data_IF_147345346725
#
_entry.id   IF_147345346725
#
_cell.length_a   1.000
_cell.length_b   1.000
_cell.length_c   1.000
_cell.angle_alpha   90.00
_cell.angle_beta   90.00
_cell.angle_gamma   90.00
#
_symmetry.space_group_name_H-M   'P 1'
#
loop_
_entity.id
_entity.type
_entity.pdbx_description
1 polymer ?
#
# COMPACT_ATOMS: atom_id res chain seq x y z
N UNK A 1 9.60 20.68 14.52
CA UNK A 1 10.24 19.63 13.82
C UNK A 1 10.89 18.62 15.26
N UNK A 2 10.02 17.33 14.46
CA UNK A 2 10.13 16.53 15.85
C UNK A 2 10.77 14.79 15.13
N UNK A 3 11.72 14.64 15.59
CA UNK A 3 12.45 13.40 15.50
C UNK A 3 11.41 11.51 15.90
N UNK A 4 11.09 11.24 15.05
CA UNK A 4 10.28 9.81 15.39
C UNK A 4 10.67 8.75 15.64
N UNK A 5 11.84 8.61 14.94
CA UNK A 5 12.45 7.43 15.12
C UNK A 5 13.64 7.33 14.43
N UNK A 6 14.75 6.37 14.76
CA UNK A 6 15.42 6.18 14.45
C UNK A 6 16.16 4.86 13.46
N UNK A 7 16.91 4.68 12.53
CA UNK A 7 17.28 3.81 11.65
C UNK A 7 16.18 3.41 10.45
N UNK A 8 15.43 4.62 10.39
CA UNK A 8 14.39 4.70 8.76
C UNK A 8 15.12 4.62 7.36
N UNK A 9 14.33 3.58 6.96
CA UNK A 9 14.81 3.63 5.47
C UNK A 9 14.79 4.99 4.63
N UNK A 10 15.74 5.82 4.35
CA UNK A 10 15.38 7.00 4.26
C UNK A 10 14.71 7.65 2.47
N UNK A 11 14.78 6.68 1.73
CA UNK A 11 14.38 6.42 0.36
C UNK A 11 12.49 6.17 0.29
N UNK A 12 11.69 5.48 1.22
CA UNK A 12 10.88 5.02 1.14
C UNK A 12 9.87 5.63 1.65
N UNK A 13 8.41 5.70 1.02
CA UNK A 13 7.05 6.47 1.17
C UNK A 13 6.44 5.87 2.75
N UNK A 14 6.72 6.87 3.50
CA UNK A 14 5.71 6.73 4.59
C UNK A 14 4.10 6.41 4.19
N UNK A 15 3.17 6.18 4.99
CA UNK A 15 1.74 5.98 5.02
C UNK A 15 1.69 6.54 6.00
N UNK A 16 0.27 7.15 6.31
CA UNK A 16 -0.25 7.83 7.01
C UNK A 16 -1.91 7.85 7.16
N UNK A 17 -2.57 7.81 8.51
CA UNK A 17 -3.89 7.33 8.52
C UNK A 17 -4.60 8.10 9.74
N UNK A 18 -5.69 8.66 9.85
CA UNK A 18 -6.02 9.21 10.99
C UNK A 18 -5.74 8.05 12.25
N UNK A 19 -6.15 8.51 13.40
CA UNK A 19 -6.27 7.82 15.02
C UNK A 19 -6.76 8.78 15.76
N UNK A 20 -8.18 8.52 15.44
CA UNK A 20 -9.49 9.36 16.17
C UNK A 20 -9.28 10.88 15.62
N UNK A 21 -9.24 11.94 16.72
CA UNK A 21 -9.92 13.55 16.20
C UNK A 21 -8.52 14.26 16.37
N UNK A 22 -7.47 13.83 16.51
CA UNK A 22 -6.28 14.39 16.90
C UNK A 22 -4.78 13.99 16.76
N UNK A 23 -5.30 12.59 16.55
CA UNK A 23 -3.33 11.92 16.37
C UNK A 23 -3.59 11.25 14.92
N UNK A 24 -2.54 10.42 14.71
CA UNK A 24 -2.28 10.15 13.07
C UNK A 24 -1.24 8.72 13.99
N UNK A 25 -1.64 7.75 12.94
CA UNK A 25 -0.54 6.52 12.45
C UNK A 25 -0.14 6.73 11.37
N UNK A 26 1.35 6.13 11.75
CA UNK A 26 2.34 6.15 10.73
C UNK A 26 2.74 4.27 10.09
N UNK A 27 2.82 4.34 8.85
CA UNK A 27 3.99 2.97 9.02
C UNK A 27 4.88 3.61 8.12
N UNK A 28 5.90 3.14 8.13
CA UNK A 28 6.93 3.36 7.26
C UNK A 28 8.01 1.43 7.88
N UNK A 29 9.43 2.06 6.26
CA UNK A 29 9.88 0.54 6.36
C UNK A 29 10.92 1.18 7.40
N UNK A 30 11.58 0.20 8.38
CA UNK A 30 12.63 0.82 9.86
C UNK A 30 13.79 -0.62 9.08
N UNK A 31 14.89 0.24 9.67
CA UNK A 31 16.02 -0.81 10.25
C UNK A 31 15.91 -1.47 11.51
N UNK A 32 15.63 -2.80 11.24
CA UNK A 32 15.82 -3.73 12.49
C UNK A 32 16.94 -4.64 12.51
N UNK A 33 17.59 -4.30 13.89
CA UNK A 33 19.13 -4.70 13.86
C UNK A 33 19.73 -4.40 13.04
N UNK A 34 20.36 -4.66 12.16
CA UNK A 34 21.87 -4.12 11.38
C UNK A 34 21.02 -3.96 9.91
N UNK A 35 20.39 -4.98 9.23
CA UNK A 35 20.40 -4.42 8.07
C UNK A 35 18.63 -5.17 7.92
N UNK A 36 17.98 -5.68 8.60
CA UNK A 36 16.39 -6.17 8.29
C UNK A 36 15.63 -4.95 8.40
N UNK A 37 15.14 -4.90 7.14
CA UNK A 37 14.02 -3.89 6.57
C UNK A 37 12.72 -4.36 6.27
N UNK A 38 11.93 -4.47 7.66
CA UNK A 38 10.35 -4.46 7.97
C UNK A 38 10.09 -3.51 8.34
N UNK A 39 8.65 -3.19 8.36
CA UNK A 39 7.67 -2.40 8.71
C UNK A 39 7.57 -1.80 9.93
N UNK A 40 7.53 -0.57 10.33
CA UNK A 40 6.56 -0.23 12.25
C UNK A 40 5.70 0.76 11.80
N UNK A 41 4.78 0.50 12.98
CA UNK A 41 3.54 1.25 12.55
C UNK A 41 3.54 2.02 13.86
N UNK A 42 3.32 3.20 14.18
CA UNK A 42 3.38 4.07 15.26
C UNK A 42 2.48 5.14 15.48
N UNK A 43 1.43 5.37 16.66
CA UNK A 43 0.79 6.44 16.91
C UNK A 43 1.69 7.52 17.06
N UNK A 44 1.00 9.10 16.73
CA UNK A 44 1.75 10.25 16.89
C UNK A 44 0.66 11.56 17.14
N UNK A 45 1.39 11.96 18.46
CA UNK A 45 0.17 12.92 18.94
C UNK A 45 0.48 14.29 17.85
N UNK A 46 -0.68 15.56 18.11
CA UNK A 46 -0.20 16.56 17.38
C UNK A 46 1.22 17.47 17.70
N UNK A 47 1.68 17.07 18.93
CA UNK A 47 3.17 17.42 19.38
C UNK A 47 3.98 17.01 19.20
N UNK A 48 3.44 15.78 18.31
CA UNK A 48 4.68 15.04 17.94
C UNK A 48 5.71 13.99 18.20
N UNK A 49 4.88 13.78 19.72
CA UNK A 49 5.01 12.64 20.80
C UNK A 49 4.93 11.40 19.80
N UNK A 50 5.81 10.10 20.20
CA UNK A 50 5.22 8.44 19.54
C UNK A 50 4.63 8.42 21.08
N UNK A 51 3.07 7.86 21.09
CA UNK A 51 2.67 7.39 22.00
C UNK A 51 3.01 5.47 21.74
N UNK A 52 2.67 4.66 20.98
CA UNK A 52 2.51 3.94 20.81
C UNK A 52 3.39 3.29 19.47
N UNK A 53 4.38 2.35 19.81
CA UNK A 53 5.10 1.54 18.21
C UNK A 53 5.24 0.21 17.95
N UNK A 54 5.03 -0.58 16.97
CA UNK A 54 5.41 -1.67 17.03
C UNK A 54 5.67 -2.34 15.94
N UNK A 55 6.00 -3.80 15.54
CA UNK A 55 6.92 -4.04 14.12
C UNK A 55 5.52 -4.97 13.60
N UNK A 56 4.99 -3.88 12.28
CA UNK A 56 4.02 -4.34 11.61
C UNK A 56 4.52 -5.17 10.72
N UNK A 57 5.58 -5.81 10.05
CA UNK A 57 5.59 -7.09 9.23
C UNK A 57 7.17 -7.66 9.28
N UNK A 58 7.21 -8.63 9.41
CA UNK A 58 8.13 -9.69 9.72
C UNK A 58 8.69 -11.18 8.57
N UNK A 59 9.18 -9.80 7.60
CA UNK A 59 9.27 -10.88 6.28
C UNK A 59 11.16 -10.98 6.38
N UNK A 60 11.54 -10.36 7.07
CA UNK A 60 13.24 -10.82 7.63
C UNK A 60 13.93 -10.35 6.00
N UNK A 61 13.87 -9.17 5.87
CA UNK A 61 13.86 -8.44 3.78
C UNK A 61 15.50 -7.95 4.71
N UNK A 62 16.68 -8.64 4.76
CA UNK A 62 17.97 -8.69 4.74
C UNK A 62 18.83 -8.16 3.71
N UNK A 63 18.51 -6.84 3.65
CA UNK A 63 19.62 -5.39 2.66
C UNK A 63 20.24 -4.52 3.05
N UNK A 64 21.42 -4.31 2.51
CA UNK A 64 22.16 -2.91 2.91
C UNK A 64 22.06 -2.17 1.44
N UNK A 65 20.83 -1.80 1.29
CA UNK A 65 20.75 -0.81 0.20
C UNK A 65 19.07 -0.34 0.39
N UNK A 66 18.78 0.85 -0.53
CA UNK A 66 17.65 1.21 -0.78
C UNK A 66 16.45 0.90 -1.19
N UNK A 67 15.24 -0.21 -1.11
CA UNK A 67 14.36 -0.41 -1.87
C UNK A 67 13.50 0.25 -2.31
N UNK A 68 13.05 1.68 -2.13
CA UNK A 68 12.67 2.61 -2.83
C UNK A 68 10.96 2.04 -2.50
N UNK A 69 10.29 0.82 -2.16
CA UNK A 69 9.28 0.73 -2.32
C UNK A 69 9.04 0.87 -0.63
N UNK A 70 7.76 1.76 -0.34
CA UNK A 70 7.06 2.26 0.53
C UNK A 70 5.78 1.56 0.80
N UNK A 71 5.29 1.60 2.00
CA UNK A 71 3.68 0.52 1.81
C UNK A 71 2.83 1.67 2.20
N UNK A 72 1.77 1.02 2.21
CA UNK A 72 0.38 1.53 2.06
C UNK A 72 -0.50 1.35 3.24
N UNK A 73 -1.35 2.27 3.78
CA UNK A 73 -2.37 2.53 4.69
C UNK A 73 -3.48 2.85 4.94
N UNK A 74 -4.73 2.33 5.49
CA UNK A 74 -6.13 2.91 5.30
C UNK A 74 -6.42 2.43 6.45
N UNK A 75 -7.02 3.29 7.57
CA UNK A 75 -8.15 2.81 8.65
C UNK A 75 -9.01 2.02 8.35
N UNK A 76 -9.62 1.12 8.63
CA UNK A 76 -10.75 0.21 8.61
C UNK A 76 -11.93 0.96 9.05
N UNK A 77 -12.60 2.10 8.70
CA UNK A 77 -13.96 2.46 9.17
C UNK A 77 -14.78 1.26 9.62
N UNK A 78 -14.63 -0.16 9.56
CA UNK A 78 -15.83 -1.30 10.04
C UNK A 78 -15.15 -1.36 11.54
N UNK A 79 -13.95 -2.13 11.97
CA UNK A 79 -12.96 -2.19 12.84
C UNK A 79 -12.19 -1.62 13.55
N UNK A 80 -11.37 -0.01 12.79
CA UNK A 80 -10.88 0.39 13.48
C UNK A 80 -9.64 0.03 13.50
N UNK A 81 -9.38 -1.17 12.96
CA UNK A 81 -8.04 -1.31 12.89
C UNK A 81 -7.19 -0.91 11.48
N UNK A 82 -6.27 -1.40 10.89
CA UNK A 82 -5.00 -0.42 10.01
C UNK A 82 -5.35 -1.88 8.49
N UNK A 83 -5.55 -1.85 7.47
CA UNK A 83 -5.34 -2.22 6.56
C UNK A 83 -4.03 -1.83 5.75
N UNK A 84 -2.73 -2.75 5.81
CA UNK A 84 -1.72 -2.30 5.19
C UNK A 84 -1.41 -3.27 3.96
N UNK A 85 -0.66 -3.03 3.07
CA UNK A 85 0.11 -3.47 1.89
C UNK A 85 1.25 -2.84 1.99
N UNK A 86 2.24 -3.95 1.44
CA UNK A 86 3.71 -3.67 1.15
C UNK A 86 4.20 -4.18 0.40
N UNK A 87 5.43 -4.04 -0.58
CA UNK A 87 6.23 -4.91 -1.17
C UNK A 87 7.63 -5.38 -0.14
N UNK A 88 8.01 -6.85 -0.47
CA UNK A 88 9.10 -7.41 0.32
C UNK A 88 9.99 -8.30 -0.16
N UNK A 89 11.01 -8.49 -0.24
CA UNK A 89 12.02 -9.33 -0.87
C UNK A 89 12.52 -10.29 0.06
N UNK A 90 12.30 -10.66 1.50
CA UNK A 90 12.71 -10.90 2.49
C UNK A 90 12.76 -12.73 2.55
N UNK A 91 13.17 -12.88 3.19
CA UNK A 91 13.63 -14.64 3.83
C UNK A 91 12.48 -15.40 3.74
N UNK A 92 11.29 -14.91 4.35
CA UNK A 92 10.20 -15.54 5.16
C UNK A 92 8.87 -14.88 3.63
N UNK A 93 8.86 -13.83 3.30
CA UNK A 93 8.03 -13.63 2.13
C UNK A 93 8.83 -12.67 1.17
N UNK A 94 7.93 -12.99 -0.65
CA UNK A 94 8.31 -12.33 -1.09
C UNK A 94 7.34 -11.74 -1.95
N UNK A 95 7.51 -10.41 -3.27
CA UNK A 95 6.16 -9.69 -3.75
C UNK A 95 5.61 -8.81 -2.52
N UNK A 96 4.29 -8.43 -3.13
CA UNK A 96 3.26 -7.84 -2.59
C UNK A 96 2.58 -8.58 -1.24
N UNK A 97 2.48 -8.37 -0.43
CA UNK A 97 1.82 -8.67 0.67
C UNK A 97 0.77 -7.55 1.35
N UNK A 98 -0.49 -8.12 1.95
CA UNK A 98 -1.66 -7.55 2.66
C UNK A 98 -1.86 -7.72 4.01
N UNK A 99 -2.15 -7.29 5.29
CA UNK A 99 -2.12 -7.47 6.51
C UNK A 99 -2.55 -6.32 6.76
N UNK A 100 -3.98 -6.95 8.32
CA UNK A 100 -4.31 -5.63 9.10
C UNK A 100 -3.18 -5.93 10.47
N UNK A 101 -3.12 -4.61 11.12
CA UNK A 101 -2.53 -4.24 12.64
C UNK A 101 -3.69 -3.81 13.13
N UNK A 102 -3.62 -4.18 14.58
CA UNK A 102 -4.08 -3.75 15.30
C UNK A 102 -3.55 -3.30 16.72
N UNK A 103 -3.84 -2.12 17.02
CA UNK A 103 -3.42 -0.98 18.16
C UNK A 103 -3.58 -1.79 19.47
N UNK A 104 -4.75 -2.82 19.79
CA UNK A 104 -5.35 -3.54 20.81
C UNK A 104 -4.66 -4.60 20.99
N UNK A 105 -4.16 -4.97 20.10
CA UNK A 105 -3.20 -6.24 20.34
C UNK A 105 -1.82 -6.43 20.08
N UNK A 106 -1.41 -5.10 19.47
CA UNK A 106 -0.02 -4.89 19.19
C UNK A 106 0.51 -5.62 18.29
N UNK A 107 -0.42 -6.35 17.43
CA UNK A 107 -0.24 -7.22 16.14
C UNK A 107 -0.68 -7.11 14.70
N UNK A 108 -0.10 -8.02 13.61
CA UNK A 108 -0.54 -7.60 12.84
C UNK A 108 -1.14 -9.40 12.42
N UNK A 109 -2.54 -9.40 11.61
CA UNK A 109 -3.01 -10.34 11.38
C UNK A 109 -3.55 -10.33 10.03
N UNK A 110 -4.21 -11.42 9.45
CA UNK A 110 -4.66 -11.77 7.97
C UNK A 110 -3.36 -11.84 6.96
N UNK A 111 -2.59 -11.74 7.30
CA UNK A 111 -1.37 -11.31 6.46
C UNK A 111 -1.27 -12.73 5.27
N UNK A 112 -1.09 -12.05 4.14
CA UNK A 112 -1.55 -12.98 2.57
C UNK A 112 -0.60 -12.55 1.93
N UNK A 113 -0.24 -13.04 0.32
CA UNK A 113 -0.11 -13.07 -0.66
C UNK A 113 -0.58 -12.16 -1.67
N UNK A 114 -0.29 -11.22 -2.40
CA UNK A 114 -1.11 -10.45 -3.17
C UNK A 114 -0.94 -10.81 -4.45
N UNK A 115 0.60 -10.61 -4.83
CA UNK A 115 1.07 -10.87 -5.85
C UNK A 115 2.97 -11.44 -5.78
N UNK A 116 3.09 -12.44 -6.32
CA UNK A 116 4.36 -12.74 -6.25
C UNK A 116 5.51 -12.87 -7.78
N UNK A 117 4.94 -11.82 -8.50
CA UNK A 117 5.81 -11.68 -10.05
C UNK A 117 6.66 -11.03 -9.64
N UNK A 118 7.63 -11.22 -10.64
CA UNK A 118 9.33 -10.69 -10.49
C UNK A 118 8.79 -8.78 -10.55
N UNK A 119 7.84 -8.87 -11.40
CA UNK A 119 7.73 -7.31 -11.66
C UNK A 119 6.24 -6.49 -10.48
N UNK A 120 6.39 -7.45 -9.57
CA UNK A 120 5.30 -6.60 -8.77
C UNK A 120 5.68 -5.62 -7.61
N UNK A 121 5.23 -4.77 -7.20
CA UNK A 121 5.29 -3.31 -6.66
C UNK A 121 4.57 -2.11 -6.49
N UNK A 122 5.19 -1.06 -5.45
CA UNK A 122 4.12 -0.01 -5.39
C UNK A 122 2.71 -0.12 -5.31
N UNK A 123 2.07 -1.32 -3.85
CA UNK A 123 1.15 -1.01 -3.43
C UNK A 123 0.44 0.09 -3.24
N UNK A 124 -0.90 0.49 -3.14
CA UNK A 124 -1.94 1.92 -2.49
C UNK A 124 -3.06 1.19 -2.53
N UNK A 125 -2.89 1.22 -1.49
CA UNK A 125 -4.72 1.07 -0.66
C UNK A 125 -5.31 2.10 -0.54
N UNK A 126 -6.91 1.98 -0.62
CA UNK A 126 -7.38 3.17 -0.41
C UNK A 126 -9.12 2.09 0.40
N UNK A 127 -9.98 3.36 0.66
CA UNK A 127 -10.79 2.67 1.74
C UNK A 127 -12.52 3.78 1.40
N UNK A 128 -13.55 3.42 0.88
CA UNK A 128 -14.53 4.25 0.29
C UNK A 128 -16.02 3.72 0.48
N UNK A 129 -16.43 4.03 1.39
CA UNK A 129 -18.07 3.21 1.68
C UNK A 129 -18.06 1.92 2.08
N UNK A 130 -16.95 1.61 3.20
CA UNK A 130 -16.35 -0.02 3.68
C UNK A 130 -15.77 -0.63 2.56
N UNK A 131 -15.47 -0.46 1.25
CA UNK A 131 -14.97 -1.00 0.28
C UNK A 131 -13.57 -0.91 0.17
N UNK A 132 -12.83 -2.07 0.22
CA UNK A 132 -11.21 -1.63 0.11
C UNK A 132 -11.01 -1.95 -1.23
N UNK A 133 -9.74 -0.99 -1.61
CA UNK A 133 -9.52 -1.07 -2.88
C UNK A 133 -7.48 -1.36 -2.97
N UNK A 134 -7.14 -1.96 -3.23
CA UNK A 134 -5.79 -2.15 -3.66
C UNK A 134 -5.34 -2.62 -5.35
N UNK A 135 -4.57 -1.23 -5.44
CA UNK A 135 -3.61 -1.13 -6.61
C UNK A 135 -2.49 -1.29 -6.56
N UNK A 136 -1.89 -1.81 -7.45
CA UNK A 136 -0.10 -2.45 -7.70
C UNK A 136 0.24 -1.87 -9.13
N UNK A 137 1.70 -2.10 -9.11
CA UNK A 137 2.01 -2.31 -10.63
C UNK A 137 2.68 -3.53 -10.70
N UNK A 138 2.49 -4.35 -12.13
CA UNK A 138 3.07 -5.33 -12.08
C UNK A 138 3.79 -5.00 -13.63
N UNK A 139 4.92 -6.00 -13.89
CA UNK A 139 5.16 -6.08 -15.22
C UNK A 139 5.05 -7.85 -15.99
N UNK A 140 4.75 -8.05 -16.92
CA UNK A 140 4.70 -9.42 -17.94
C UNK A 140 5.74 -9.41 -18.51
N UNK A 141 6.32 -8.52 -18.66
CA UNK A 141 7.79 -9.10 -19.69
C UNK A 141 7.93 -8.06 -20.47
N UNK A 142 6.92 -7.67 -21.24
CA UNK A 142 6.96 -6.41 -22.26
C UNK A 142 6.08 -5.16 -21.47
N UNK A 143 5.34 -5.30 -20.90
CA UNK A 143 4.38 -4.31 -20.43
C UNK A 143 4.45 -3.32 -19.30
N UNK A 144 4.29 -2.48 -18.69
CA UNK A 144 3.98 -2.52 -17.01
C UNK A 144 2.20 -2.17 -17.25
N UNK A 145 1.56 -3.11 -16.38
CA UNK A 145 0.47 -3.82 -15.93
C UNK A 145 -0.21 -3.20 -14.60
N UNK A 146 -1.01 -2.13 -14.87
CA UNK A 146 -1.65 -1.62 -13.22
C UNK A 146 -2.97 -2.51 -13.06
N UNK A 147 -2.89 -3.17 -12.12
CA UNK A 147 -3.69 -4.63 -11.51
C UNK A 147 -4.46 -3.72 -9.82
N UNK A 148 -5.67 -4.39 -9.94
CA UNK A 148 -6.32 -4.15 -8.94
C UNK A 148 -7.28 -4.90 -8.45
N UNK A 149 -7.41 -5.40 -6.74
CA UNK A 149 -8.59 -5.77 -6.34
C UNK A 149 -9.35 -4.83 -5.47
N UNK A 150 -10.99 -5.39 -4.99
CA UNK A 150 -11.25 -5.20 -3.84
C UNK A 150 -11.82 -5.86 -2.76
N UNK A 151 -12.36 -5.20 -2.06
CA UNK A 151 -13.17 -6.47 -1.08
C UNK A 151 -14.03 -5.79 -0.51
N UNK A 152 -15.21 -6.22 0.05
CA UNK A 152 -15.93 -5.88 0.56
C UNK A 152 -16.91 -5.92 1.80
N UNK A 153 -15.62 -7.02 2.92
CA UNK A 153 -15.79 -7.41 3.85
C UNK A 153 -14.67 -7.22 4.82
N UNK A 154 -13.93 -6.07 4.98
CA UNK A 154 -12.90 -5.63 5.27
C UNK A 154 -12.34 -6.56 5.42
N UNK A 155 -11.32 -6.21 4.37
CA UNK A 155 -10.02 -7.11 3.73
C UNK A 155 -10.12 -8.78 4.17
N UNK A 156 -11.12 -9.24 4.57
CA UNK A 156 -11.73 -10.88 4.52
C UNK A 156 -11.05 -12.01 3.51
N UNK A 157 -11.77 -11.53 2.66
CA UNK A 157 -11.90 -11.92 0.83
C UNK A 157 -11.94 -10.66 -0.07
N UNK A 158 -10.91 -10.56 -1.61
CA UNK A 158 -10.68 -10.19 -2.42
C UNK A 158 -11.46 -10.40 -3.81
N UNK A 159 -11.58 -9.71 -4.29
CA UNK A 159 -11.94 -10.02 -5.69
C UNK A 159 -10.90 -10.79 -6.94
N UNK A 160 -11.46 -11.33 -7.57
CA UNK A 160 -10.49 -11.70 -8.76
C UNK A 160 -9.56 -10.49 -9.15
N UNK A 161 -7.92 -10.45 -9.79
CA UNK A 161 -7.73 -9.21 -10.32
C UNK A 161 -7.62 -9.05 -11.62
N UNK A 162 -8.15 -7.67 -11.40
CA UNK A 162 -8.38 -6.97 -12.20
C UNK A 162 -7.43 -6.18 -13.50
N UNK A 163 -7.19 -6.12 -14.47
CA UNK A 163 -6.26 -5.16 -15.18
C UNK A 163 -6.67 -3.63 -15.64
N UNK A 164 -6.45 -2.68 -14.66
CA UNK A 164 -7.17 -1.16 -15.25
C UNK A 164 -6.55 -0.73 -16.76
N UNK A 165 -4.96 -0.56 -16.68
CA UNK A 165 -4.25 -0.10 -17.94
C UNK A 165 -2.83 -0.83 -17.42
N UNK A 166 -2.17 -0.70 -19.17
CA UNK A 166 -0.79 -1.26 -19.54
C UNK A 166 -0.47 -0.19 -20.26
N UNK A 167 0.86 0.05 -20.07
CA UNK A 167 1.79 0.69 -20.97
C UNK A 167 3.67 -0.08 -21.27
N UNK A 168 3.73 -0.06 -22.41
CA UNK A 168 5.01 -0.80 -22.69
C UNK A 168 6.20 0.69 -22.60
N UNK A 169 5.79 1.65 -22.35
CA UNK A 169 7.09 3.01 -21.72
C UNK A 169 6.83 3.21 -19.75
N UNK A 170 7.82 4.02 -19.85
CA UNK A 170 8.13 4.45 -18.57
C UNK A 170 6.62 4.64 -17.66
N UNK A 171 6.59 4.32 -16.81
CA UNK A 171 5.26 4.91 -15.78
C UNK A 171 5.79 5.17 -14.45
N UNK A 172 5.12 6.08 -13.44
CA UNK A 172 5.10 6.32 -12.18
C UNK A 172 4.59 5.02 -11.42
N UNK A 173 4.53 5.17 -10.31
CA UNK A 173 3.32 4.34 -9.26
C UNK A 173 2.41 4.94 -9.13
N UNK A 174 1.04 4.05 -9.03
CA UNK A 174 -0.01 4.41 -8.81
C UNK A 174 -0.77 4.72 -7.89
N UNK A 175 -1.46 5.28 -7.64
CA UNK A 175 -1.61 6.03 -6.27
C UNK A 175 -3.45 6.16 -5.98
N UNK A 176 -4.45 6.21 -5.15
CA UNK A 176 -5.37 6.69 -4.79
C UNK A 176 -5.66 7.87 -4.33
N UNK A 177 -6.53 9.01 -4.81
CA UNK A 177 -6.93 10.17 -4.43
C UNK A 177 -8.66 9.83 -3.80
N UNK A 178 -8.95 9.97 -2.62
CA UNK A 178 -10.23 9.49 -2.17
C UNK A 178 -10.86 10.85 -2.00
N UNK A 179 -12.40 11.08 -2.34
CA UNK A 179 -12.64 12.29 -1.74
C UNK A 179 -14.40 11.85 -1.21
N UNK A 180 -15.51 12.39 -0.67
CA UNK A 180 -16.55 11.75 -0.55
C UNK A 180 -17.43 11.22 -1.14
N UNK A 181 -17.53 11.20 -2.74
CA UNK A 181 -18.12 10.69 -3.57
C UNK A 181 -17.33 9.76 -4.10
N UNK A 182 -16.55 9.30 -4.41
CA UNK A 182 -15.38 9.00 -5.59
C UNK A 182 -13.88 8.56 -5.31
N UNK A 183 -13.37 7.45 -5.48
CA UNK A 183 -12.03 6.78 -5.30
C UNK A 183 -11.21 7.02 -7.30
N UNK A 184 -10.14 7.99 -7.01
CA UNK A 184 -9.85 8.11 -7.99
C UNK A 184 -8.12 7.74 -8.36
N UNK A 185 -8.21 7.00 -9.25
CA UNK A 185 -6.69 6.45 -9.91
C UNK A 185 -6.48 7.97 -10.23
N UNK A 186 -4.97 8.06 -9.75
CA UNK A 186 -3.69 8.94 -10.34
C UNK A 186 -2.39 8.17 -10.82
N UNK A 187 -2.11 7.78 -11.94
CA UNK A 187 -1.09 7.65 -12.90
C UNK A 187 -0.55 8.55 -13.48
N UNK A 188 0.96 8.44 -13.84
CA UNK A 188 1.60 8.90 -15.31
C UNK A 188 2.48 8.50 -16.16
N UNK A 189 2.45 7.95 -17.01
CA UNK A 189 2.98 7.52 -18.39
C UNK A 189 3.55 8.23 -19.42
N UNK A 190 4.77 8.03 -19.85
CA UNK A 190 5.46 8.33 -20.73
C UNK A 190 4.12 8.28 -21.88
N UNK A 191 3.62 7.50 -22.11
CA UNK A 191 2.66 6.70 -23.43
C UNK A 191 1.64 7.74 -23.27
N UNK A 192 0.71 8.02 -22.26
CA UNK A 192 -0.50 8.88 -22.04
C UNK A 192 -0.57 9.80 -21.08
N UNK A 193 1.05 10.38 -20.42
CA UNK A 193 0.74 11.43 -19.65
C UNK A 193 0.29 11.31 -18.49
N UNK A 194 -0.23 12.05 -17.88
CA UNK A 194 -0.98 12.16 -16.59
C UNK A 194 -2.16 11.58 -16.47
N UNK A 195 -3.13 10.65 -16.21
CA UNK A 195 -3.79 9.75 -16.34
C UNK A 195 -4.65 10.39 -14.69
N UNK A 196 -5.97 10.44 -14.55
CA UNK A 196 -6.88 10.64 -13.47
C UNK A 196 -8.13 10.31 -13.76
N UNK A 197 -8.92 8.95 -13.33
CA UNK A 197 -9.96 8.39 -13.73
C UNK A 197 -10.77 7.97 -12.55
N UNK A 198 -11.57 8.31 -12.73
CA UNK A 198 -12.59 7.45 -11.24
C UNK A 198 -12.53 5.66 -11.26
N UNK A 199 -12.86 5.45 -10.54
CA UNK A 199 -12.91 3.94 -10.21
C UNK A 199 -14.40 3.90 -10.41
N UNK A 200 -15.05 2.99 -10.87
CA UNK A 200 -16.59 2.96 -11.10
C UNK A 200 -16.28 1.63 -11.14
N UNK A 201 -17.77 0.56 -11.27
CA UNK A 201 -17.83 -0.45 -11.23
C UNK A 201 -18.09 -1.51 -12.51
N UNK A 202 -18.01 0.08 -14.09
CA UNK A 202 -17.81 -0.46 -15.18
C UNK A 202 -16.38 -0.53 -15.63
N UNK A 203 -15.60 0.36 -14.74
CA UNK A 203 -14.32 0.37 -14.81
C UNK A 203 -13.80 -0.65 -14.52
N UNK A 204 -14.20 -1.67 -13.77
CA UNK A 204 -13.28 -2.92 -12.98
C UNK A 204 -13.78 -3.98 -14.23
N UNK A 205 -15.21 -3.46 -15.08
CA UNK A 205 -15.06 -4.54 -16.18
C UNK A 205 -14.33 -4.09 -17.41
N UNK A 206 -13.49 -3.30 -17.71
CA UNK A 206 -12.96 -3.22 -18.78
C UNK A 206 -12.05 -3.91 -19.18
N UNK A 207 -12.36 -5.22 -19.86
CA UNK A 207 -11.54 -6.18 -20.44
C UNK A 207 -11.15 -5.27 -22.06
N UNK A 208 -11.45 -4.02 -22.28
CA UNK A 208 -12.18 -3.71 -23.38
C UNK A 208 -11.38 -2.31 -23.72
N UNK A 209 -10.97 -1.61 -22.65
CA UNK A 209 -10.38 -0.30 -23.07
C UNK A 209 -9.29 -0.21 -24.19
N UNK A 210 -9.48 -0.49 -25.28
CA UNK A 210 -8.76 0.34 -26.59
C UNK A 210 -8.75 1.82 -26.62
N UNK A 211 -7.19 2.33 -26.65
CA UNK A 211 -7.26 3.71 -26.98
C UNK A 211 -7.38 3.43 -28.32
N UNK A 212 -8.07 4.63 -28.66
CA UNK A 212 -8.35 5.06 -29.98
C UNK A 212 -7.50 5.84 -30.55
#
# INVERSE_FOLDING_TARGET
NYRVADNSCECCRIAISPRGPDNIAILWRQIFGVTTRDHAIAVLTPDGQMMEMGRASYDEWQINACPHHGPSMVQSSVSGDYHMSWFTNGDLHQGIYYGRYSFDTASSTDVYQVDSSAGAGHPYLAELNEKLYLVWKSFDGQQSLLQLITSTDDGSTWSDTVTLSSTSQASDHPMFVTTATGIFLSWHTEEYGYVFQEITDSTMNLSDYQAD
#
